data_IF_559681273246
#
_entry.id   IF_559681273246
#
_cell.length_a   1.000
_cell.length_b   1.000
_cell.length_c   1.000
_cell.angle_alpha   90.00
_cell.angle_beta   90.00
_cell.angle_gamma   90.00
#
_symmetry.space_group_name_H-M   'P 1'
#
loop_
_entity.id
_entity.type
_entity.pdbx_description
1 polymer ?
#
# COMPACT_ATOMS: atom_id res chain seq x y z
N UNK A 1 10.55 4.51 12.53
CA UNK A 1 10.30 3.27 12.44
C UNK A 1 9.76 2.49 13.90
N UNK A 2 9.08 1.47 13.57
CA UNK A 2 8.60 0.80 14.81
C UNK A 2 9.78 0.18 15.79
N UNK A 3 9.78 -0.26 16.69
CA UNK A 3 10.41 -0.51 17.60
C UNK A 3 10.04 -2.34 17.49
N UNK A 4 8.68 -2.20 17.35
CA UNK A 4 8.14 -3.80 17.45
C UNK A 4 7.06 -4.08 16.47
N UNK A 5 7.53 -4.76 15.35
CA UNK A 5 6.86 -4.82 14.26
C UNK A 5 5.51 -5.70 14.69
N UNK A 6 4.20 -5.06 14.18
CA UNK A 6 2.94 -5.88 15.05
C UNK A 6 3.29 -7.31 14.33
N UNK A 7 2.12 -8.60 15.31
CA UNK A 7 2.77 -9.69 14.32
C UNK A 7 1.10 -10.55 14.05
N UNK A 8 1.02 -11.52 13.49
CA UNK A 8 -0.19 -11.98 13.05
C UNK A 8 -1.46 -11.68 13.97
N UNK A 9 -1.32 -11.77 15.24
CA UNK A 9 -2.38 -12.07 16.26
C UNK A 9 -2.69 -10.11 16.10
N UNK A 10 -1.57 -9.46 16.85
CA UNK A 10 -2.24 -7.82 16.35
C UNK A 10 -2.51 -7.67 15.05
N UNK A 11 -2.62 -7.97 14.20
CA UNK A 11 -3.22 -7.44 13.29
C UNK A 11 -4.20 -7.82 12.68
N UNK A 12 -4.63 -9.30 12.92
CA UNK A 12 -6.05 -9.69 13.08
C UNK A 12 -6.71 -9.26 13.77
N UNK A 13 -6.37 -8.92 15.15
CA UNK A 13 -7.16 -8.03 16.57
C UNK A 13 -7.81 -6.63 15.66
N UNK A 14 -6.70 -5.83 14.87
CA UNK A 14 -6.44 -4.34 14.74
C UNK A 14 -7.58 -4.49 13.34
N UNK A 15 -7.85 -5.03 12.19
CA UNK A 15 -8.41 -4.83 11.17
C UNK A 15 -9.20 -6.33 10.65
N UNK A 16 -9.09 -7.41 11.49
CA UNK A 16 -9.87 -8.56 11.46
C UNK A 16 -9.49 -9.87 10.73
N UNK A 17 -9.55 -10.37 10.39
CA UNK A 17 -9.10 -11.81 9.68
C UNK A 17 -9.30 -11.54 8.03
N UNK A 18 -10.48 -11.41 7.65
CA UNK A 18 -10.47 -11.09 6.65
C UNK A 18 -9.69 -9.96 5.79
N UNK A 19 -9.63 -8.85 6.25
CA UNK A 19 -8.86 -7.52 5.62
C UNK A 19 -7.09 -8.24 6.34
N UNK A 20 -6.77 -9.22 7.21
CA UNK A 20 -5.60 -9.30 7.42
C UNK A 20 -5.03 -10.28 5.79
N UNK A 21 -6.23 -11.12 5.20
CA UNK A 21 -5.71 -11.72 4.34
C UNK A 21 -5.84 -11.00 3.23
N UNK A 22 -6.39 -10.00 2.73
CA UNK A 22 -5.91 -8.89 1.86
C UNK A 22 -4.64 -8.55 2.00
N UNK A 23 -4.99 -7.84 3.54
CA UNK A 23 -2.82 -7.60 3.70
C UNK A 23 -2.18 -8.50 2.99
N UNK A 24 -2.41 -9.49 3.36
CA UNK A 24 -1.16 -10.72 2.83
C UNK A 24 -1.23 -10.91 1.25
N UNK A 25 -2.21 -10.76 0.97
CA UNK A 25 -2.31 -11.55 -0.37
C UNK A 25 -1.70 -9.63 -1.30
N UNK A 26 -1.96 -8.83 -1.06
CA UNK A 26 -1.60 -7.41 -1.90
C UNK A 26 0.24 -7.15 -1.59
N UNK A 27 0.20 -7.46 -0.35
CA UNK A 27 1.74 -7.53 -0.39
C UNK A 27 2.22 -9.13 -1.27
N UNK A 28 1.73 -9.99 -1.29
CA UNK A 28 2.68 -11.72 -1.73
C UNK A 28 2.26 -11.10 -3.47
N UNK A 29 1.75 -10.30 -3.85
CA UNK A 29 1.70 -9.96 -5.02
C UNK A 29 2.66 -8.70 -5.72
N UNK A 30 2.82 -8.09 -4.78
CA UNK A 30 3.59 -6.55 -4.79
C UNK A 30 4.95 -7.11 -4.78
N UNK A 31 5.31 -8.31 -3.70
CA UNK A 31 6.43 -9.05 -3.49
C UNK A 31 6.98 -9.70 -4.89
N UNK A 32 6.26 -10.85 -5.37
CA UNK A 32 6.09 -10.91 -6.61
C UNK A 32 6.73 -10.47 -7.60
N UNK A 33 6.54 -9.32 -7.53
CA UNK A 33 6.81 -8.38 -8.93
C UNK A 33 8.43 -7.59 -8.85
N UNK A 34 7.97 -7.31 -7.55
CA UNK A 34 9.16 -5.69 -7.03
C UNK A 34 9.70 -6.55 -6.26
N UNK A 35 11.61 -6.18 -5.97
CA UNK A 35 12.11 -6.09 -4.99
C UNK A 35 12.52 -4.50 -4.15
N UNK A 36 11.99 -4.69 -3.02
CA UNK A 36 12.15 -3.38 -2.34
C UNK A 36 12.42 -3.28 -0.84
N UNK A 37 12.70 -2.40 -0.30
CA UNK A 37 12.71 -2.24 0.66
C UNK A 37 11.25 -2.16 1.30
N UNK A 38 11.32 -3.13 2.43
CA UNK A 38 10.12 -2.45 3.22
C UNK A 38 10.30 -2.15 4.85
N UNK A 39 9.54 -0.98 5.12
CA UNK A 39 9.77 -0.40 6.43
C UNK A 39 8.26 -0.77 7.26
N UNK A 40 8.32 -0.72 8.42
CA UNK A 40 7.46 -0.70 9.30
C UNK A 40 7.18 0.78 10.16
N UNK A 41 6.35 1.86 10.50
CA UNK A 41 6.05 2.50 10.84
C UNK A 41 4.79 2.77 11.14
N UNK A 42 4.81 3.98 12.55
CA UNK A 42 3.58 4.21 13.16
C UNK A 42 3.10 5.39 11.96
N UNK A 43 1.17 5.09 11.56
CA UNK A 43 0.81 5.75 10.53
C UNK A 43 0.24 6.94 10.65
N UNK A 44 0.81 7.50 11.45
CA UNK A 44 0.15 9.12 12.16
C UNK A 44 -0.90 9.36 12.47
N UNK A 45 -1.72 10.20 12.35
CA UNK A 45 -3.10 10.40 13.07
C UNK A 45 -4.27 9.58 12.62
N UNK A 46 -4.35 9.45 11.51
CA UNK A 46 -5.19 8.49 11.11
C UNK A 46 -5.29 6.97 10.51
N UNK A 47 -3.97 6.66 10.90
CA UNK A 47 -3.57 5.16 11.02
C UNK A 47 -2.77 4.99 12.01
N UNK A 48 -3.06 3.21 12.22
CA UNK A 48 -2.85 2.96 13.49
C UNK A 48 -0.84 2.34 13.06
N UNK A 49 -0.98 1.83 11.97
CA UNK A 49 0.54 0.70 11.22
C UNK A 49 0.54 1.74 9.46
N UNK A 50 1.95 1.79 9.08
CA UNK A 50 2.21 2.35 7.86
C UNK A 50 3.59 1.11 7.60
N UNK A 51 2.95 0.61 6.43
CA UNK A 51 4.11 -0.36 5.73
C UNK A 51 4.29 -0.12 4.33
N UNK A 52 5.65 0.62 4.53
CA UNK A 52 6.14 1.38 3.43
C UNK A 52 7.07 0.39 2.52
N UNK A 53 6.84 0.58 1.13
CA UNK A 53 7.58 0.19 0.46
C UNK A 53 8.38 1.40 -0.34
N UNK A 54 9.96 0.81 -0.32
CA UNK A 54 10.83 1.82 -0.78
C UNK A 54 12.16 1.55 -1.59
N UNK A 55 12.26 2.46 -2.92
CA UNK A 55 13.56 1.76 -3.62
C UNK A 55 13.45 3.05 -4.17
N UNK A 56 15.19 2.89 -4.35
CA UNK A 56 16.30 3.71 -4.58
C UNK A 56 16.22 4.97 -3.45
N UNK A 57 15.85 4.79 -2.28
CA UNK A 57 15.60 5.87 -1.20
C UNK A 57 14.21 6.80 -1.50
N UNK A 58 13.66 5.99 -2.46
CA UNK A 58 12.02 6.86 -2.32
C UNK A 58 10.95 5.83 -2.27
N UNK A 59 10.07 6.27 -1.64
CA UNK A 59 8.37 5.06 -0.71
C UNK A 59 8.05 5.28 -2.14
N UNK A 60 7.35 3.91 -3.05
CA UNK A 60 6.43 3.79 -4.20
C UNK A 60 5.27 3.98 -3.69
N UNK A 61 4.79 3.23 -2.39
CA UNK A 61 3.92 2.91 -2.17
C UNK A 61 3.76 2.38 -1.17
N UNK A 62 2.84 2.54 0.23
CA UNK A 62 2.33 2.16 1.57
C UNK A 62 1.15 1.35 1.43
N UNK A 63 0.94 0.46 2.21
CA UNK A 63 -0.15 -0.42 2.95
C UNK A 63 -0.12 0.58 4.50
N UNK A 64 -1.55 0.90 4.87
CA UNK A 64 -1.81 1.44 6.20
C UNK A 64 -2.79 0.80 6.66
N UNK A 65 -2.87 0.33 8.21
CA UNK A 65 -3.90 -0.16 8.56
C UNK A 65 -4.40 0.68 9.90
N UNK A 66 -5.52 0.33 10.28
CA UNK A 66 -6.38 1.35 11.29
C UNK A 66 -7.82 0.34 11.95
N UNK A 67 -8.19 0.24 13.20
CA UNK A 67 -9.41 -0.56 13.24
C UNK A 67 -9.93 -0.70 12.16
N UNK A 68 -10.71 -1.80 11.93
CA UNK A 68 -11.40 -2.39 10.51
C UNK A 68 -11.00 -2.08 9.54
N UNK A 69 -9.83 -1.56 9.06
CA UNK A 69 -9.84 -0.89 7.64
C UNK A 69 -8.42 -1.02 7.45
N UNK A 70 -8.31 -1.04 6.32
CA UNK A 70 -6.73 -1.14 5.06
C UNK A 70 -6.85 -0.12 4.29
N UNK A 71 -5.67 0.40 3.98
CA UNK A 71 -5.50 1.30 2.95
C UNK A 71 -4.38 0.78 1.89
N UNK A 72 -4.28 1.37 1.11
CA UNK A 72 -3.26 1.25 0.21
C UNK A 72 -3.16 2.47 -0.34
N UNK A 73 -1.30 3.30 -0.30
CA UNK A 73 -1.36 4.39 -1.18
C UNK A 73 -0.11 4.13 -2.43
N UNK A 74 -0.58 4.66 -3.10
CA UNK A 74 0.80 4.39 -3.95
C UNK A 74 1.01 6.47 -4.10
N UNK A 75 2.43 6.86 -5.00
CA UNK A 75 3.09 7.93 -5.05
C UNK A 75 2.89 8.26 -6.35
N UNK A 76 1.75 8.76 -7.25
CA UNK A 76 2.11 9.34 -8.59
C UNK A 76 2.34 10.82 -9.05
N UNK A 77 3.26 11.11 -9.98
CA UNK A 77 2.92 12.55 -9.98
C UNK A 77 1.94 12.83 -10.82
N UNK A 78 1.60 14.01 -11.19
CA UNK A 78 0.46 14.88 -12.02
C UNK A 78 0.09 14.18 -13.39
N UNK A 79 1.29 13.76 -14.08
CA UNK A 79 1.07 13.42 -15.25
C UNK A 79 0.82 11.76 -15.21
N UNK A 80 1.34 11.55 -14.08
CA UNK A 80 1.42 10.01 -13.79
C UNK A 80 -0.45 9.59 -14.01
N UNK A 81 -0.65 10.59 -13.09
CA UNK A 81 -2.81 10.11 -12.88
C UNK A 81 -3.11 10.82 -13.67
N UNK A 82 -2.62 11.14 -14.55
CA UNK A 82 -3.91 11.66 -15.62
C UNK A 82 -4.03 10.72 -16.43
N UNK A 83 -2.91 9.33 -16.62
CA UNK A 83 -2.98 8.51 -17.72
C UNK A 83 -3.97 7.27 -16.35
N UNK A 84 -4.38 7.27 -15.69
CA UNK A 84 -5.51 6.80 -14.67
C UNK A 84 -6.23 7.32 -14.24
N UNK A 85 -7.41 7.23 -14.87
CA UNK A 85 -8.85 7.94 -14.41
C UNK A 85 -9.53 7.01 -12.97
N UNK A 86 -9.45 8.10 -12.00
CA UNK A 86 -10.03 8.11 -10.90
C UNK A 86 -10.25 9.13 -10.04
N UNK A 87 -11.60 9.06 -9.10
CA UNK A 87 -12.05 9.89 -8.11
C UNK A 87 -11.49 9.46 -6.98
N UNK A 88 -10.13 8.62 -6.36
CA UNK A 88 -9.76 8.56 -5.41
C UNK A 88 -8.45 9.36 -5.00
N UNK A 89 -8.36 10.79 -5.67
CA UNK A 89 -7.12 11.34 -5.54
C UNK A 89 -7.29 12.21 -4.75
N UNK A 90 -5.94 12.45 -3.95
CA UNK A 90 -5.87 13.16 -2.79
C UNK A 90 -4.54 14.31 -2.84
N UNK A 91 -4.49 14.59 -2.19
CA UNK A 91 -3.33 16.00 -2.08
C UNK A 91 -2.79 16.52 -3.74
N UNK A 92 -3.83 17.28 -4.72
CA UNK A 92 -3.17 17.84 -5.84
C UNK A 92 -2.45 16.80 -6.85
N UNK A 93 -2.66 15.33 -6.42
CA UNK A 93 -3.17 14.23 -7.36
C UNK A 93 -1.36 14.10 -7.29
N UNK A 94 -0.85 14.26 -6.16
CA UNK A 94 0.60 13.50 -5.33
C UNK A 94 0.79 11.93 -5.45
N UNK A 95 -0.68 11.41 -5.03
CA UNK A 95 -0.84 10.43 -4.37
C UNK A 95 -2.05 10.14 -4.53
N UNK A 96 -2.51 8.76 -4.73
CA UNK A 96 -3.89 8.35 -4.57
C UNK A 96 -4.19 7.53 -3.08
N UNK A 97 -5.39 7.13 -2.62
CA UNK A 97 -5.69 6.23 -1.34
C UNK A 97 -6.54 5.42 -1.39
N UNK A 98 -6.85 4.13 -1.38
CA UNK A 98 -7.59 3.26 -1.68
C UNK A 98 -7.96 2.69 -0.19
N UNK A 99 -9.19 2.13 -0.17
CA UNK A 99 -9.35 1.43 0.82
C UNK A 99 -9.87 0.11 0.84
N UNK A 100 -9.25 -0.94 0.11
CA UNK A 100 -9.77 -1.93 -0.10
C UNK A 100 -10.52 -3.15 0.53
N UNK A 101 -11.38 -3.44 0.05
CA UNK A 101 -12.09 -4.74 0.91
C UNK A 101 -12.35 -6.31 0.54
N UNK A 102 -11.90 -5.89 -0.61
CA UNK A 102 -11.45 -7.91 -1.36
C UNK A 102 -10.51 -7.71 -2.47
N UNK A 103 -9.87 -8.48 -3.30
CA UNK A 103 -8.97 -8.59 -4.22
C UNK A 103 -9.68 -7.44 -5.66
N UNK A 104 -10.74 -7.36 -6.09
CA UNK A 104 -10.90 -6.68 -7.13
C UNK A 104 -10.35 -5.65 -7.53
N UNK A 105 -9.84 -5.03 -6.80
CA UNK A 105 -9.15 -3.53 -7.01
C UNK A 105 -7.47 -4.01 -7.30
N UNK A 106 -6.95 -5.17 -7.16
CA UNK A 106 -5.71 -5.59 -7.06
C UNK A 106 -4.57 -5.02 -8.50
N UNK A 107 -5.43 -5.53 -9.38
CA UNK A 107 -4.64 -5.30 -10.62
C UNK A 107 -4.67 -4.03 -11.29
N UNK A 108 -5.85 -3.18 -10.76
CA UNK A 108 -5.52 -1.73 -10.71
C UNK A 108 -3.89 -1.10 -9.83
N UNK A 109 -3.95 -1.79 -8.56
CA UNK A 109 -2.97 -0.66 -8.00
C UNK A 109 -1.58 -1.76 -8.83
N UNK A 110 -1.49 -3.18 -9.48
CA UNK A 110 -0.21 -3.15 -9.77
C UNK A 110 0.16 -2.67 -10.93
N UNK A 111 -1.53 -2.22 -12.04
CA UNK A 111 -1.01 -0.85 -13.00
C UNK A 111 -0.49 0.00 -12.65
N UNK A 112 -1.42 0.60 -11.87
CA UNK A 112 -0.74 2.02 -11.17
C UNK A 112 1.14 2.11 -10.96
N UNK A 113 1.48 1.01 -10.43
CA UNK A 113 2.97 0.45 -9.67
C UNK A 113 3.80 0.88 -11.04
N UNK A 114 3.24 -0.29 -12.29
CA UNK A 114 3.66 0.09 -13.42
C UNK A 114 4.15 0.74 -13.53
N UNK A 115 2.96 1.85 -13.71
CA UNK A 115 3.40 2.93 -14.37
C UNK A 115 4.11 4.47 -13.97
N UNK A 116 4.07 3.91 -12.43
CA UNK A 116 5.30 4.45 -11.60
C UNK A 116 6.68 3.95 -11.88
N UNK A 117 7.16 2.85 -11.77
CA UNK A 117 8.30 2.10 -11.71
C UNK A 117 7.82 0.84 -12.57
N UNK A 118 8.87 0.00 -13.54
CA UNK A 118 8.79 -1.02 -13.73
C UNK A 118 9.29 -2.05 -12.51
N UNK A 119 8.46 -3.35 -13.00
CA UNK A 119 9.05 -4.65 -11.77
C UNK A 119 10.21 -5.04 -12.24
N UNK A 120 10.69 -4.91 -10.72
CA UNK A 120 12.26 -5.47 -10.65
C UNK A 120 12.48 -6.69 -10.63
N UNK A 121 11.79 -7.52 -10.22
CA UNK A 121 12.41 -9.32 -10.13
C UNK A 121 11.58 -9.91 -10.73
N UNK A 122 12.57 -11.45 -11.44
CA UNK A 122 12.08 -11.81 -12.48
C UNK A 122 11.45 -12.70 -11.77
#
# INVERSE_FOLDING_TARGET
>A
MLDKIPNAEEMTALIGQSLYDIWNKLCALIDEKYDMECLWNKGGKAWTYEYKYRRGGKTLCALYARENCVGFMIILGKDEQLKFDTDKTYHDGKWLMFEPTDTSMFQDFIKLLGIKRKPNKK
#
